data_IF_811037943425
#
_entry.id   IF_811037943425
#
_cell.length_a   1.000
_cell.length_b   1.000
_cell.length_c   1.000
_cell.angle_alpha   90.00
_cell.angle_beta   90.00
_cell.angle_gamma   90.00
#
_symmetry.space_group_name_H-M   'P 1'
#
loop_
_entity.id
_entity.type
_entity.pdbx_description
1 polymer ?
#
# COMPACT_ATOMS: atom_id res chain seq x y z
N UNK A 1 -7.17 -16.21 34.77
CA UNK A 1 -7.45 -17.34 34.17
C UNK A 1 -7.77 -16.96 32.61
N UNK A 2 -6.93 -16.14 31.88
CA UNK A 2 -6.29 -16.85 30.89
C UNK A 2 -6.48 -16.92 29.48
N UNK A 3 -6.15 -15.48 29.21
CA UNK A 3 -4.99 -15.54 27.93
C UNK A 3 -5.02 -16.18 26.29
N UNK A 4 -6.95 -16.85 26.27
CA UNK A 4 -6.83 -17.25 24.71
C UNK A 4 -7.44 -16.56 23.67
N UNK A 5 -6.98 -15.81 22.64
CA UNK A 5 -7.76 -15.28 21.78
C UNK A 5 -6.92 -15.31 20.86
N UNK A 6 -5.61 -14.82 20.98
CA UNK A 6 -4.73 -13.82 19.93
C UNK A 6 -3.66 -14.79 19.18
N UNK A 7 -3.76 -15.30 18.49
CA UNK A 7 -3.87 -16.42 17.21
C UNK A 7 -4.98 -16.50 16.10
N UNK A 8 -5.11 -15.18 15.45
CA UNK A 8 -5.93 -14.76 14.10
C UNK A 8 -3.88 -15.09 13.48
N UNK A 9 -3.40 -15.95 12.92
CA UNK A 9 -2.50 -15.91 12.01
C UNK A 9 -3.58 -15.97 10.81
N UNK A 10 -3.22 -14.46 10.50
CA UNK A 10 -4.13 -14.18 8.97
C UNK A 10 -2.84 -14.63 8.18
N UNK A 11 -2.88 -15.42 6.98
CA UNK A 11 -2.13 -16.33 5.85
C UNK A 11 -2.26 -14.70 5.00
N UNK A 12 -2.78 -13.89 4.92
CA UNK A 12 -3.19 -12.79 3.70
C UNK A 12 -2.03 -11.87 3.31
N UNK A 13 -0.99 -11.41 4.08
CA UNK A 13 0.24 -11.32 3.90
C UNK A 13 1.23 -11.32 2.90
N UNK A 14 1.34 -12.78 3.00
CA UNK A 14 2.66 -13.30 1.96
C UNK A 14 1.96 -13.05 0.45
N UNK A 15 0.65 -13.57 0.17
CA UNK A 15 0.15 -13.51 -1.47
C UNK A 15 -0.12 -12.14 -1.87
N UNK A 16 -0.27 -11.11 -1.53
CA UNK A 16 0.06 -9.90 -2.17
C UNK A 16 1.15 -9.24 -2.40
N UNK A 17 1.91 -9.45 -1.48
CA UNK A 17 4.00 -9.51 -2.34
C UNK A 17 4.36 -9.75 -2.95
N UNK A 18 3.78 -11.82 -2.80
CA UNK A 18 3.62 -12.25 -4.63
C UNK A 18 3.28 -11.80 -5.75
N UNK A 19 2.07 -11.02 -5.49
CA UNK A 19 1.72 -10.65 -6.96
C UNK A 19 2.45 -9.89 -7.51
N UNK A 20 3.20 -8.84 -6.63
CA UNK A 20 3.83 -7.73 -7.59
C UNK A 20 5.18 -8.27 -7.60
N UNK A 21 6.18 -9.31 -6.60
CA UNK A 21 7.71 -9.63 -6.98
C UNK A 21 7.42 -10.62 -7.74
N UNK A 22 6.39 -11.95 -7.91
CA UNK A 22 6.75 -12.42 -9.43
C UNK A 22 6.70 -12.21 -10.53
N UNK A 23 5.80 -11.54 -10.84
CA UNK A 23 6.22 -10.68 -12.45
C UNK A 23 7.53 -10.20 -12.83
N UNK A 24 8.18 -9.47 -11.66
CA UNK A 24 9.56 -8.89 -11.84
C UNK A 24 10.41 -10.41 -11.57
N UNK A 25 10.25 -11.09 -10.85
CA UNK A 25 11.05 -12.61 -10.60
C UNK A 25 10.97 -13.36 -12.00
N UNK A 26 10.01 -13.50 -12.50
CA UNK A 26 9.91 -13.71 -14.14
C UNK A 26 10.41 -13.22 -15.19
N UNK A 27 10.53 -12.05 -14.87
CA UNK A 27 11.08 -11.24 -15.94
C UNK A 27 12.48 -11.34 -15.91
N UNK A 28 13.20 -11.10 -14.94
CA UNK A 28 14.58 -11.09 -14.36
C UNK A 28 14.89 -12.70 -14.86
N UNK A 29 14.20 -13.79 -14.18
CA UNK A 29 14.38 -15.17 -15.15
C UNK A 29 14.50 -15.02 -16.33
N UNK A 30 13.69 -14.65 -17.18
CA UNK A 30 13.86 -14.53 -18.69
C UNK A 30 15.26 -13.74 -19.17
N UNK A 31 15.39 -12.35 -18.26
CA UNK A 31 16.67 -11.73 -18.82
C UNK A 31 17.68 -12.88 -18.72
N UNK A 32 17.62 -13.05 -17.70
CA UNK A 32 19.32 -14.18 -17.10
C UNK A 32 19.21 -15.77 -18.40
N UNK A 33 18.06 -16.15 -18.69
CA UNK A 33 18.37 -17.20 -19.66
C UNK A 33 18.17 -16.71 -20.85
N UNK A 34 17.93 -15.14 -21.08
CA UNK A 34 17.68 -14.80 -22.48
C UNK A 34 19.70 -14.17 -22.62
N UNK A 35 20.52 -14.09 -21.91
CA UNK A 35 21.69 -13.80 -21.76
C UNK A 35 22.57 -15.15 -21.76
N UNK A 36 22.23 -16.37 -21.26
CA UNK A 36 23.06 -17.35 -21.48
C UNK A 36 22.25 -17.32 -22.72
N UNK A 37 21.56 -17.88 -23.09
CA UNK A 37 21.05 -18.07 -24.28
C UNK A 37 22.31 -17.91 -25.02
N UNK A 38 21.91 -16.36 -25.44
CA UNK A 38 23.47 -15.46 -26.33
C UNK A 38 24.66 -15.70 -26.10
N UNK A 39 24.97 -15.69 -25.15
CA UNK A 39 26.17 -16.36 -24.39
C UNK A 39 26.72 -17.73 -24.91
N UNK A 40 25.54 -18.59 -24.98
CA UNK A 40 25.84 -20.10 -25.24
C UNK A 40 26.24 -20.58 -26.92
N UNK A 41 25.10 -19.02 -28.11
CA UNK A 41 25.34 -18.97 -28.87
C UNK A 41 26.36 -18.64 -29.69
N UNK A 42 26.89 -17.07 -29.04
CA UNK A 42 28.28 -16.90 -29.49
C UNK A 42 29.14 -17.82 -28.89
N UNK A 43 28.99 -18.67 -28.05
CA UNK A 43 30.35 -19.87 -27.58
C UNK A 43 30.19 -20.78 -28.47
N UNK A 44 29.14 -21.29 -28.90
CA UNK A 44 28.95 -22.22 -30.21
C UNK A 44 29.12 -21.73 -31.70
N UNK A 45 28.86 -20.85 -31.65
CA UNK A 45 29.11 -20.12 -33.39
C UNK A 45 31.15 -20.04 -33.01
N UNK A 46 31.41 -19.42 -31.92
CA UNK A 46 32.97 -19.38 -31.56
C UNK A 46 33.66 -20.54 -31.60
N UNK A 47 33.40 -21.83 -31.04
CA UNK A 47 33.92 -23.16 -30.86
C UNK A 47 33.54 -23.86 -32.32
N UNK A 48 32.32 -24.12 -32.70
CA UNK A 48 32.52 -24.45 -33.83
C UNK A 48 33.10 -23.95 -35.30
N UNK A 49 33.52 -22.79 -35.90
CA UNK A 49 33.80 -21.97 -36.75
C UNK A 49 35.21 -21.90 -37.21
N UNK A 50 35.89 -21.67 -35.76
CA UNK A 50 37.56 -21.55 -35.99
C UNK A 50 38.26 -23.02 -35.75
N UNK A 51 37.51 -24.00 -35.12
CA UNK A 51 38.47 -25.20 -35.05
C UNK A 51 38.78 -25.88 -36.22
N UNK A 52 38.02 -25.59 -37.49
CA UNK A 52 38.19 -26.14 -38.69
C UNK A 52 38.79 -25.18 -39.68
N UNK A 53 38.87 -24.52 -39.71
CA UNK A 53 39.62 -22.97 -40.80
C UNK A 53 41.18 -22.79 -40.28
N UNK A 54 41.30 -22.39 -39.29
CA UNK A 54 42.44 -21.87 -38.47
C UNK A 54 43.74 -22.97 -37.58
N UNK A 55 44.43 -23.26 -38.69
CA UNK A 55 45.62 -24.64 -37.94
C UNK A 55 46.89 -23.65 -37.86
N UNK A 56 46.60 -22.55 -38.41
CA UNK A 56 47.87 -21.24 -38.07
C UNK A 56 47.96 -19.77 -37.99
N UNK A 57 48.08 -19.31 -36.58
CA UNK A 57 48.79 -18.22 -36.59
C UNK A 57 47.10 -17.58 -36.17
N UNK A 58 46.05 -17.43 -35.06
CA UNK A 58 46.34 -16.03 -34.50
C UNK A 58 45.59 -16.46 -32.79
N UNK A 59 46.52 -17.59 -31.67
CA UNK A 59 45.86 -17.75 -30.65
C UNK A 59 45.55 -16.59 -29.65
N UNK A 60 45.13 -15.67 -29.97
CA UNK A 60 44.61 -13.90 -29.16
C UNK A 60 43.56 -13.18 -29.29
N UNK A 61 42.81 -14.02 -30.33
CA UNK A 61 41.28 -13.65 -30.43
C UNK A 61 40.31 -13.92 -29.27
N UNK A 62 40.54 -15.67 -29.29
CA UNK A 62 39.54 -15.96 -28.50
C UNK A 62 39.59 -15.88 -27.41
N UNK A 63 40.63 -15.38 -26.76
CA UNK A 63 40.90 -15.18 -24.95
C UNK A 63 40.17 -13.58 -24.92
N UNK A 64 40.32 -12.72 -25.84
CA UNK A 64 39.78 -11.72 -25.55
C UNK A 64 38.12 -11.57 -25.80
N UNK A 65 37.77 -12.51 -26.32
CA UNK A 65 35.90 -12.85 -26.53
C UNK A 65 35.78 -13.35 -25.21
N UNK A 66 36.46 -14.50 -24.90
CA UNK A 66 36.00 -15.05 -23.46
C UNK A 66 36.22 -14.33 -22.21
N UNK A 67 36.78 -13.44 -22.38
CA UNK A 67 36.94 -12.39 -21.18
C UNK A 67 35.93 -10.80 -21.30
N UNK A 68 35.93 -10.42 -22.63
CA UNK A 68 34.84 -9.20 -22.95
C UNK A 68 33.24 -10.27 -22.26
N UNK A 69 32.99 -11.59 -22.65
CA UNK A 69 31.76 -12.32 -22.42
C UNK A 69 31.68 -12.45 -20.94
N UNK A 70 32.69 -12.66 -19.37
CA UNK A 70 32.71 -13.07 -18.74
C UNK A 70 32.76 -11.41 -17.77
N UNK A 71 33.15 -10.33 -18.14
CA UNK A 71 33.02 -9.25 -17.75
C UNK A 71 31.72 -8.93 -18.15
N UNK A 72 31.10 -8.94 -19.36
CA UNK A 72 29.25 -8.95 -19.19
C UNK A 72 28.38 -9.03 -18.87
N UNK A 73 28.73 -10.38 -18.21
CA UNK A 73 27.80 -11.46 -18.19
C UNK A 73 27.99 -11.19 -16.33
N UNK A 74 28.96 -10.79 -15.59
CA UNK A 74 29.16 -10.42 -14.38
C UNK A 74 28.65 -8.80 -13.90
N UNK A 75 28.75 -7.81 -15.06
CA UNK A 75 28.15 -6.79 -15.25
C UNK A 75 26.54 -6.64 -15.02
N UNK A 76 25.95 -7.54 -15.98
CA UNK A 76 24.62 -7.78 -16.32
C UNK A 76 23.92 -8.42 -15.00
N UNK A 77 24.71 -9.42 -14.54
CA UNK A 77 24.21 -9.96 -13.10
C UNK A 77 24.08 -8.87 -11.62
N UNK A 78 25.21 -8.53 -11.96
CA UNK A 78 25.47 -6.96 -10.70
C UNK A 78 24.18 -6.18 -11.05
N UNK A 79 23.77 -5.58 -12.40
CA UNK A 79 22.63 -4.70 -12.50
C UNK A 79 21.35 -5.65 -12.02
N UNK A 80 21.46 -6.98 -12.13
CA UNK A 80 20.04 -7.77 -12.01
C UNK A 80 19.69 -7.28 -10.76
N UNK A 81 20.94 -7.72 -9.72
CA UNK A 81 20.91 -7.61 -8.33
C UNK A 81 20.55 -6.38 -8.16
N UNK A 82 20.84 -5.46 -8.32
CA UNK A 82 20.99 -4.00 -7.59
C UNK A 82 19.26 -3.45 -8.36
N UNK A 83 18.88 -4.25 -9.39
CA UNK A 83 17.26 -4.03 -9.48
C UNK A 83 16.28 -4.58 -9.02
N UNK A 84 16.92 -5.62 -8.04
CA UNK A 84 16.27 -6.83 -7.69
C UNK A 84 16.48 -6.18 -5.90
N UNK A 85 17.14 -5.81 -5.53
CA UNK A 85 17.45 -4.81 -4.01
C UNK A 85 16.37 -3.79 -4.02
N UNK A 86 16.89 -3.17 -5.24
CA UNK A 86 15.76 -1.36 -4.96
C UNK A 86 14.31 -2.11 -4.99
N UNK A 87 13.76 -2.65 -5.58
CA UNK A 87 12.60 -3.34 -6.12
C UNK A 87 11.92 -4.11 -4.58
N UNK A 88 12.84 -4.80 -3.93
CA UNK A 88 12.10 -4.86 -2.84
C UNK A 88 12.57 -4.01 -1.48
N UNK A 89 12.85 -3.46 -1.55
CA UNK A 89 13.33 -1.82 -0.78
C UNK A 89 12.07 -1.14 -0.84
N UNK A 90 11.70 -0.79 -2.57
CA UNK A 90 10.72 -0.36 -2.47
C UNK A 90 9.48 -0.94 -1.89
N UNK A 91 9.07 -2.01 -2.52
CA UNK A 91 8.36 -2.90 -1.78
C UNK A 91 8.06 -2.97 0.05
N UNK A 92 9.08 -2.69 0.66
CA UNK A 92 8.75 -2.55 1.85
C UNK A 92 8.53 -1.43 2.55
N UNK A 93 9.32 -0.11 1.97
CA UNK A 93 9.02 1.14 1.61
C UNK A 93 6.97 1.58 2.01
N UNK A 94 6.53 1.02 0.77
CA UNK A 94 5.54 1.59 0.43
C UNK A 94 4.20 0.48 0.93
N UNK A 95 4.36 -0.81 1.23
CA UNK A 95 3.28 -1.69 1.70
C UNK A 95 3.30 -1.86 3.27
N UNK A 96 4.10 -1.52 4.21
CA UNK A 96 3.95 -0.82 5.41
C UNK A 96 3.03 0.10 5.47
N UNK A 97 3.07 1.57 5.62
CA UNK A 97 1.84 2.85 5.63
C UNK A 97 0.90 1.94 4.95
N UNK A 98 0.68 1.80 3.91
CA UNK A 98 -1.02 1.30 2.90
C UNK A 98 -1.42 0.24 4.02
N UNK A 99 -0.73 -0.34 4.33
CA UNK A 99 -1.57 -1.56 5.25
C UNK A 99 -1.68 -1.14 6.48
N UNK A 100 -1.01 -0.18 7.30
CA UNK A 100 -1.88 0.39 8.75
C UNK A 100 -2.41 1.38 8.64
N UNK A 101 -2.36 2.25 7.36
CA UNK A 101 -3.61 3.17 6.68
C UNK A 101 -5.25 2.12 6.71
N UNK A 102 -5.26 0.95 5.99
CA UNK A 102 -6.18 0.39 5.85
C UNK A 102 -6.60 -0.54 6.86
N UNK A 103 -5.91 -0.64 7.70
CA UNK A 103 -6.25 -1.16 9.22
C UNK A 103 -6.56 0.16 10.39
N UNK A 104 -6.81 0.92 9.91
CA UNK A 104 -7.35 2.20 10.85
C UNK A 104 -8.63 2.69 10.28
N UNK A 105 -8.41 2.21 8.50
CA UNK A 105 -9.86 2.52 7.98
C UNK A 105 -10.81 1.04 8.32
N UNK A 106 -10.56 -0.18 8.33
CA UNK A 106 -11.10 -1.34 9.04
C UNK A 106 -11.52 -1.03 10.65
N UNK A 107 -10.86 -0.61 11.41
CA UNK A 107 -11.36 -0.26 12.66
C UNK A 107 -12.79 1.06 12.64
N UNK A 108 -12.11 2.18 11.61
CA UNK A 108 -13.18 3.28 12.01
C UNK A 108 -14.70 2.79 11.02
N UNK A 109 -14.13 1.91 10.30
CA UNK A 109 -15.64 1.13 9.47
C UNK A 109 -16.21 0.12 10.77
N UNK A 110 -15.84 -0.51 11.17
CA UNK A 110 -16.08 -0.91 12.84
C UNK A 110 -16.91 -0.47 14.32
N UNK A 111 -16.09 1.21 13.84
CA UNK A 111 -16.98 1.81 14.79
C UNK A 111 -15.94 2.19 15.93
N UNK A 112 -14.60 1.78 15.81
CA UNK A 112 -13.96 2.11 16.48
C UNK A 112 -13.00 3.71 16.31
N UNK A 113 -13.44 4.48 17.00
CA UNK A 113 -13.15 6.06 16.94
C UNK A 113 -11.51 6.56 17.92
N UNK A 114 -11.32 5.64 18.71
CA UNK A 114 -9.62 5.63 19.16
C UNK A 114 -8.72 5.11 18.81
N UNK A 115 -8.61 4.93 17.58
CA UNK A 115 -8.05 4.94 16.90
C UNK A 115 -7.24 5.86 16.41
N UNK A 116 -5.74 5.89 16.42
CA UNK A 116 -4.98 6.80 15.74
C UNK A 116 -4.02 6.52 14.47
N UNK A 117 -3.09 7.02 13.35
CA UNK A 117 -2.61 6.52 12.60
C UNK A 117 -1.33 7.46 12.62
N UNK A 118 0.02 6.65 13.30
CA UNK A 118 1.20 7.65 13.61
C UNK A 118 2.02 6.88 12.63
N UNK A 119 2.36 7.75 11.64
CA UNK A 119 3.56 7.25 10.65
C UNK A 119 4.87 8.34 10.87
N UNK A 120 6.05 7.59 11.35
CA UNK A 120 7.09 8.38 11.68
C UNK A 120 7.77 8.92 10.57
N UNK A 121 7.36 9.04 9.01
CA UNK A 121 8.05 9.51 8.08
C UNK A 121 7.76 11.16 7.61
N UNK A 122 8.42 11.24 6.74
CA UNK A 122 8.26 12.88 6.10
C UNK A 122 7.39 12.67 4.55
N UNK A 123 6.68 11.78 4.32
CA UNK A 123 6.44 11.26 2.84
C UNK A 123 4.74 11.95 2.88
N UNK A 124 3.77 11.64 1.64
CA UNK A 124 2.42 11.86 1.30
C UNK A 124 1.75 10.89 2.29
N UNK A 125 2.85 9.95 2.31
CA UNK A 125 2.14 8.96 3.46
C UNK A 125 1.60 9.36 4.93
N UNK A 126 2.07 10.27 4.99
CA UNK A 126 2.01 10.84 6.40
C UNK A 126 0.88 11.92 6.75
N UNK A 127 0.80 12.69 5.19
CA UNK A 127 -0.28 14.06 5.25
C UNK A 127 -1.46 13.46 5.42
N UNK A 128 -1.73 11.67 4.58
CA UNK A 128 -2.87 10.99 4.44
C UNK A 128 -3.34 10.50 5.74
N UNK A 129 -2.12 9.81 6.56
CA UNK A 129 -2.41 9.46 7.74
C UNK A 129 -2.84 10.77 8.83
N UNK A 130 -2.49 12.29 8.87
CA UNK A 130 -2.78 13.04 9.30
C UNK A 130 -4.40 13.54 8.82
N UNK A 131 -4.29 13.51 7.27
CA UNK A 131 -5.65 13.77 7.34
C UNK A 131 -7.21 12.52 7.79
N UNK A 132 -6.46 11.43 7.67
CA UNK A 132 -7.54 10.41 8.26
C UNK A 132 -7.90 10.89 9.59
N UNK A 133 -6.35 10.99 10.97
CA UNK A 133 -6.90 11.19 12.37
C UNK A 133 -7.65 12.38 12.27
N UNK A 134 -7.37 14.26 11.36
CA UNK A 134 -9.09 15.03 11.69
C UNK A 134 -10.16 14.58 11.21
N UNK A 135 -10.32 13.19 10.41
CA UNK A 135 -11.67 12.80 10.04
C UNK A 135 -12.09 12.30 11.35
N UNK A 136 -11.12 11.15 11.51
CA UNK A 136 -11.80 10.31 13.01
C UNK A 136 -11.71 11.43 14.23
N UNK A 137 -10.97 12.46 14.57
CA UNK A 137 -11.34 13.66 15.53
C UNK A 137 -12.49 14.40 15.37
N UNK A 138 -12.72 14.79 14.04
CA UNK A 138 -13.76 15.46 13.54
C UNK A 138 -15.54 14.38 14.09
N UNK A 139 -15.67 13.17 12.86
CA UNK A 139 -16.22 12.65 13.40
C UNK A 139 -16.65 11.93 14.98
N UNK A 140 -15.87 11.62 15.56
CA UNK A 140 -15.74 11.30 17.21
C UNK A 140 -16.54 12.77 17.83
N UNK A 141 -16.44 13.78 17.53
CA UNK A 141 -16.57 15.29 18.08
C UNK A 141 -18.13 15.03 17.68
N UNK A 142 -18.11 15.01 16.34
CA UNK A 142 -19.64 15.02 16.13
C UNK A 142 -20.96 14.19 16.55
N UNK A 143 -20.43 12.95 16.87
CA UNK A 143 -21.00 12.11 17.32
C UNK A 143 -21.20 11.75 18.57
N UNK A 144 -20.29 12.65 19.56
CA UNK A 144 -20.77 13.37 21.18
C UNK A 144 -21.79 14.04 21.15
N UNK A 145 -21.83 15.00 20.12
CA UNK A 145 -22.48 16.10 20.23
C UNK A 145 -24.03 15.41 19.56
N UNK A 146 -24.40 14.83 18.91
CA UNK A 146 -25.17 13.57 18.61
C UNK A 146 -25.57 13.24 20.02
N UNK A 147 -25.01 12.46 20.69
CA UNK A 147 -25.32 11.89 21.92
C UNK A 147 -25.32 12.48 22.88
N UNK A 148 -24.89 13.65 22.93
CA UNK A 148 -25.52 14.48 24.29
C UNK A 148 -27.00 15.17 24.02
N UNK A 149 -27.57 15.34 22.28
CA UNK A 149 -28.40 15.72 22.04
C UNK A 149 -29.72 14.50 22.32
N UNK A 150 -29.42 13.55 21.96
CA UNK A 150 -30.14 12.56 22.47
C UNK A 150 -30.64 11.91 23.71
N UNK A 151 -29.23 12.46 24.75
CA UNK A 151 -29.59 12.32 26.20
C UNK A 151 -30.51 13.48 26.87
N UNK A 152 -30.10 14.80 25.90
CA UNK A 152 -31.14 16.07 26.27
C UNK A 152 -32.93 15.65 25.83
N UNK A 153 -32.86 15.35 24.84
CA UNK A 153 -34.00 14.68 24.33
C UNK A 153 -34.43 14.01 25.51
N UNK A 154 -34.49 12.63 25.83
CA UNK A 154 -34.69 11.52 26.57
C UNK A 154 -34.47 11.97 28.28
N UNK A 155 -34.22 12.95 28.41
CA UNK A 155 -34.39 14.42 29.68
C UNK A 155 -35.72 14.60 29.62
N UNK A 156 -35.96 15.37 28.52
CA UNK A 156 -37.07 16.15 28.20
C UNK A 156 -38.59 15.50 28.00
N UNK A 157 -38.27 13.90 26.89
CA UNK A 157 -39.42 13.19 27.46
C UNK A 157 -39.67 12.24 28.71
N UNK A 158 -38.87 12.47 29.46
CA UNK A 158 -38.90 12.24 31.28
C UNK A 158 -39.20 12.93 31.91
N UNK A 159 -39.51 14.27 31.49
CA UNK A 159 -40.04 15.95 31.69
C UNK A 159 -41.86 15.78 32.24
N UNK A 160 -42.08 16.66 32.90
CA UNK A 160 -43.83 16.82 32.57
C UNK A 160 -43.77 17.39 31.44
N UNK A 161 -45.18 17.08 30.93
CA UNK A 161 -45.98 17.94 29.47
C UNK A 161 -45.89 19.01 30.00
N UNK A 162 -45.00 20.28 29.50
CA UNK A 162 -45.62 21.39 29.91
C UNK A 162 -45.00 22.39 28.27
N UNK A 163 -46.05 23.63 28.66
CA UNK A 163 -46.01 24.47 27.44
C UNK A 163 -44.21 24.93 26.57
N UNK A 164 -43.27 24.54 27.87
CA UNK A 164 -42.23 24.71 27.21
C UNK A 164 -41.46 23.74 26.94
N UNK A 165 -41.99 22.65 27.13
CA UNK A 165 -41.48 21.25 26.43
C UNK A 165 -41.48 21.57 24.99
N UNK A 166 -42.39 21.85 24.40
CA UNK A 166 -42.31 22.39 22.67
C UNK A 166 -41.70 23.06 22.19
N UNK A 167 -40.75 24.12 22.66
CA UNK A 167 -40.19 24.90 22.69
C UNK A 167 -38.33 24.54 22.73
N UNK A 168 -38.76 23.29 23.75
CA UNK A 168 -36.96 23.19 24.03
C UNK A 168 -36.89 21.86 22.61
N UNK A 169 -37.81 21.22 22.44
CA UNK A 169 -38.14 20.01 21.46
C UNK A 169 -37.66 20.79 20.12
N UNK A 170 -38.17 21.70 19.83
CA UNK A 170 -37.80 22.37 18.59
C UNK A 170 -36.64 23.31 18.39
N UNK A 171 -35.87 23.50 19.75
CA UNK A 171 -34.31 24.18 19.68
C UNK A 171 -33.25 23.04 19.53
N UNK A 172 -34.08 21.83 20.48
CA UNK A 172 -33.40 20.52 19.93
C UNK A 172 -33.43 20.17 18.42
N UNK A 173 -34.52 19.94 17.82
CA UNK A 173 -34.67 19.60 16.01
C UNK A 173 -33.92 20.33 15.58
N UNK A 174 -33.68 21.80 15.70
CA UNK A 174 -33.33 22.50 14.52
C UNK A 174 -31.42 22.23 15.19
N UNK A 175 -31.02 22.52 16.61
CA UNK A 175 -29.42 21.77 16.67
C UNK A 175 -29.08 21.00 16.26
N UNK A 176 -29.72 19.77 16.45
CA UNK A 176 -29.55 18.54 15.26
C UNK A 176 -29.44 18.58 13.70
N UNK A 177 -30.39 19.64 13.39
CA UNK A 177 -30.29 19.41 11.76
C UNK A 177 -29.07 20.49 11.39
N UNK A 178 -28.63 21.64 12.56
CA UNK A 178 -27.26 21.93 11.78
C UNK A 178 -26.18 21.25 11.92
N UNK A 179 -26.68 19.83 12.90
CA UNK A 179 -25.30 18.88 12.89
C UNK A 179 -25.38 18.04 11.99
N UNK A 180 -26.33 17.77 11.65
CA UNK A 180 -26.74 17.08 10.14
C UNK A 180 -26.28 17.18 9.21
N UNK A 181 -26.22 18.73 8.73
CA UNK A 181 -25.82 19.93 7.59
C UNK A 181 -24.36 19.66 7.38
N UNK A 182 -23.45 19.23 8.15
CA UNK A 182 -22.02 19.49 8.36
C UNK A 182 -21.59 17.68 7.75
N UNK A 183 -22.30 16.95 7.49
CA UNK A 183 -22.46 15.42 7.08
C UNK A 183 -22.98 15.73 5.33
N UNK A 184 -23.24 16.46 4.98
CA UNK A 184 -23.68 16.89 3.58
C UNK A 184 -24.66 15.61 3.09
N UNK A 185 -25.73 14.74 3.85
CA UNK A 185 -26.03 13.92 3.12
C UNK A 185 -26.76 13.57 1.56
N UNK A 186 -26.25 14.64 0.73
CA UNK A 186 -26.35 14.66 -0.77
C UNK A 186 -25.99 13.03 -1.65
N UNK A 187 -26.68 13.33 -2.46
CA UNK A 187 -26.49 12.07 -3.23
C UNK A 187 -24.89 11.59 -3.63
N UNK A 188 -24.66 10.44 -3.33
CA UNK A 188 -23.01 10.13 -3.59
C UNK A 188 -22.27 10.64 -4.11
N UNK A 189 -21.50 11.02 -4.53
CA UNK A 189 -20.47 11.37 -5.34
C UNK A 189 -19.46 10.57 -5.43
N UNK A 190 -18.74 10.36 -6.61
CA UNK A 190 -17.13 9.40 -6.80
C UNK A 190 -16.08 10.14 -7.08
N UNK A 191 -15.13 10.08 -6.25
CA UNK A 191 -14.00 11.09 -6.90
C UNK A 191 -13.23 9.90 -8.07
N UNK A 192 -12.87 10.49 -9.11
CA UNK A 192 -11.97 9.82 -9.67
C UNK A 192 -10.77 10.61 -10.21
N UNK A 193 -9.83 9.17 -10.34
CA UNK A 193 -8.47 10.04 -10.32
C UNK A 193 -8.83 11.06 -11.58
N UNK A 194 -7.79 12.29 -11.94
CA UNK A 194 -7.90 12.63 -13.36
C UNK A 194 -6.20 12.30 -14.09
N UNK A 195 -6.71 11.76 -15.18
CA UNK A 195 -5.80 10.81 -15.80
C UNK A 195 -5.29 11.73 -16.86
N UNK A 196 -4.30 12.92 -16.62
CA UNK A 196 -3.69 13.45 -17.73
C UNK A 196 -2.70 13.26 -17.83
#
# INVERSE_FOLDING_TARGET
>A
MGFLGLLHYHPGHRARQLRWVVPLVAFLLVAVLTTLAVQYHVSNQAIGAEFFRAHKTISHTGELLRRGTLIGSGVLLVLVLAVMAWAFRLTHRIVRPVHTLHRALDALVAGELGVRVALQREDEFREVGEALNRLVDEFATTLGKVHALVDRTAAVARGAYSPSTHEQLRALVQELDRTMEFFRLEPRRTIREDHR
#
